data_IF_045335474141
#
_entry.id   IF_045335474141
#
_cell.length_a   1.000
_cell.length_b   1.000
_cell.length_c   1.000
_cell.angle_alpha   90.00
_cell.angle_beta   90.00
_cell.angle_gamma   90.00
#
_symmetry.space_group_name_H-M   'P 1'
#
loop_
_entity.id
_entity.type
_entity.pdbx_description
1 polymer ?
#
# COMPACT_ATOMS: atom_id res chain seq x y z
N UNK A 1 -34.58 28.13 53.20
CA UNK A 1 -32.86 28.63 52.56
C UNK A 1 -31.99 27.28 52.38
N UNK A 2 -32.50 26.99 51.29
CA UNK A 2 -31.95 25.56 51.35
C UNK A 2 -30.56 25.24 50.71
N UNK A 3 -29.95 25.11 50.48
CA UNK A 3 -28.51 25.02 50.27
C UNK A 3 -28.90 23.73 48.56
N UNK A 4 -28.73 23.51 47.60
CA UNK A 4 -28.73 22.93 46.59
C UNK A 4 -27.10 22.31 46.74
N UNK A 5 -26.27 21.59 46.95
CA UNK A 5 -25.21 20.95 46.95
C UNK A 5 -25.30 20.06 45.33
N UNK A 6 -24.45 21.07 44.63
CA UNK A 6 -23.88 20.56 43.05
C UNK A 6 -23.48 19.25 43.07
N UNK A 7 -23.69 17.94 42.84
CA UNK A 7 -23.18 16.70 42.88
C UNK A 7 -22.32 16.85 41.45
N UNK A 8 -20.54 16.84 42.01
CA UNK A 8 -19.68 16.57 40.95
C UNK A 8 -20.05 15.14 40.04
N UNK A 9 -20.57 15.19 38.63
CA UNK A 9 -20.43 14.16 38.36
C UNK A 9 -19.00 13.70 37.53
N UNK A 10 -18.71 12.38 38.44
CA UNK A 10 -17.77 12.23 37.83
C UNK A 10 -18.17 11.10 36.47
N UNK A 11 -17.16 11.57 35.34
CA UNK A 11 -17.02 11.21 33.68
C UNK A 11 -16.13 9.69 33.99
N UNK A 12 -16.83 8.80 33.79
CA UNK A 12 -16.37 7.60 33.84
C UNK A 12 -14.89 7.26 32.99
N UNK A 13 -13.89 7.27 33.44
CA UNK A 13 -12.53 7.03 32.43
C UNK A 13 -12.58 6.42 30.90
N UNK A 14 -12.71 7.17 30.02
CA UNK A 14 -13.11 6.58 28.86
C UNK A 14 -11.48 5.74 28.61
N UNK A 15 -11.31 4.68 28.28
CA UNK A 15 -10.37 3.77 27.61
C UNK A 15 -9.76 4.50 26.88
N UNK A 16 -8.20 4.05 27.15
CA UNK A 16 -7.44 5.30 25.80
C UNK A 16 -7.46 3.91 24.41
N UNK A 17 -8.12 3.28 24.56
CA UNK A 17 -8.76 2.60 23.22
C UNK A 17 -9.79 3.47 22.74
N UNK A 18 -10.85 4.00 23.35
CA UNK A 18 -12.23 3.98 22.65
C UNK A 18 -11.76 6.02 22.69
N UNK A 19 -10.73 6.20 22.19
CA UNK A 19 -10.38 7.57 21.89
C UNK A 19 -10.90 7.47 20.33
N UNK A 20 -11.73 8.72 19.89
CA UNK A 20 -12.07 8.83 18.79
C UNK A 20 -11.15 9.06 17.99
N UNK A 21 -10.83 8.48 16.67
CA UNK A 21 -10.01 8.89 15.42
C UNK A 21 -9.62 10.05 15.45
N UNK A 22 -8.50 10.20 14.85
CA UNK A 22 -8.13 12.12 14.78
C UNK A 22 -9.21 11.90 12.74
N UNK A 23 -9.79 13.06 13.09
CA UNK A 23 -10.55 13.45 11.90
C UNK A 23 -9.64 13.83 10.80
N UNK A 24 -8.51 14.31 10.69
CA UNK A 24 -7.43 14.35 9.88
C UNK A 24 -6.72 12.80 8.81
N UNK A 25 -6.63 11.86 9.79
CA UNK A 25 -6.03 10.82 9.44
C UNK A 25 -7.35 9.97 9.18
N UNK A 26 -8.32 9.98 9.59
CA UNK A 26 -9.61 9.15 9.11
C UNK A 26 -9.86 9.76 7.51
N UNK A 27 -9.47 11.27 7.13
CA UNK A 27 -9.96 11.31 6.00
C UNK A 27 -9.01 11.32 4.47
N UNK A 28 -7.18 11.10 5.66
CA UNK A 28 -6.39 10.36 5.15
C UNK A 28 -6.70 8.97 4.06
N UNK A 29 -7.14 8.39 5.39
CA UNK A 29 -7.42 6.78 4.86
C UNK A 29 -8.47 6.70 4.00
N UNK A 30 -9.19 7.55 3.71
CA UNK A 30 -10.83 7.79 2.56
C UNK A 30 -9.54 7.29 1.36
N UNK A 31 -8.81 9.11 1.55
CA UNK A 31 -8.14 9.30 0.29
C UNK A 31 -7.35 8.07 -0.38
N UNK A 32 -6.70 7.41 0.60
CA UNK A 32 -5.78 6.59 0.31
C UNK A 32 -6.60 5.05 -0.41
N UNK A 33 -7.63 4.67 -0.12
CA UNK A 33 -8.85 3.67 -0.67
C UNK A 33 -8.88 4.44 -1.90
N UNK A 34 -10.01 5.07 -2.14
CA UNK A 34 -10.73 5.76 -3.09
C UNK A 34 -10.42 6.81 -4.32
N UNK A 35 -9.07 7.65 -4.10
CA UNK A 35 -8.43 8.27 -4.97
C UNK A 35 -7.59 7.94 -5.80
N UNK A 36 -7.76 8.42 -7.22
CA UNK A 36 -6.75 7.84 -8.61
C UNK A 36 -4.94 7.86 -7.68
N UNK A 37 -4.08 6.91 -8.56
CA UNK A 37 -2.90 6.57 -7.90
C UNK A 37 -2.31 7.56 -8.42
N UNK A 38 -2.15 8.43 -9.16
CA UNK A 38 -1.36 9.48 -9.65
C UNK A 38 -2.24 10.59 -9.17
N UNK A 39 -3.01 10.83 -8.32
CA UNK A 39 -3.56 11.80 -7.77
C UNK A 39 -3.55 11.65 -6.53
N UNK A 40 -2.93 10.53 -5.65
CA UNK A 40 -2.26 10.09 -4.30
C UNK A 40 -1.11 10.48 -4.65
N UNK A 41 0.04 10.42 -5.47
CA UNK A 41 1.17 10.40 -5.66
C UNK A 41 1.70 11.79 -5.97
N UNK A 42 0.43 12.36 -6.84
CA UNK A 42 0.86 13.88 -6.88
C UNK A 42 0.91 14.57 -5.23
N UNK A 43 -0.14 14.59 -4.70
CA UNK A 43 -0.43 14.99 -3.38
C UNK A 43 0.60 14.79 -2.15
N UNK A 44 0.86 13.72 -2.46
CA UNK A 44 2.24 13.22 -1.40
C UNK A 44 3.27 13.84 -1.51
N UNK A 45 3.86 14.02 -3.09
CA UNK A 45 4.99 14.73 -3.44
C UNK A 45 4.70 16.23 -2.92
N UNK A 46 3.69 16.21 -3.22
CA UNK A 46 3.47 18.16 -2.95
C UNK A 46 3.69 18.03 -0.87
N UNK A 47 2.90 17.38 -0.22
CA UNK A 47 2.84 17.06 1.21
C UNK A 47 4.40 17.16 1.60
N UNK A 48 5.21 16.05 0.71
CA UNK A 48 6.36 16.04 1.53
C UNK A 48 7.17 16.96 1.24
N UNK A 49 7.06 17.57 0.47
CA UNK A 49 7.90 18.65 0.00
C UNK A 49 8.00 20.14 0.87
N UNK A 50 6.61 20.45 1.51
CA UNK A 50 6.16 21.30 2.43
C UNK A 50 6.45 20.24 3.95
N UNK A 51 6.46 19.22 4.38
CA UNK A 51 7.13 19.10 5.60
C UNK A 51 8.51 19.15 6.30
N UNK A 52 8.44 19.17 7.29
CA UNK A 52 10.12 19.89 8.37
C UNK A 52 10.86 18.94 8.02
N UNK A 53 12.22 19.29 7.62
CA UNK A 53 12.89 18.42 7.32
C UNK A 53 13.30 17.06 8.59
N UNK A 54 12.85 17.19 10.03
CA UNK A 54 12.79 16.11 10.68
C UNK A 54 11.71 15.19 10.38
N UNK A 55 10.61 15.84 10.08
CA UNK A 55 9.64 15.02 9.47
C UNK A 55 9.77 14.39 8.38
N UNK A 56 10.24 14.96 7.29
CA UNK A 56 10.67 14.12 6.17
C UNK A 56 12.25 13.06 6.42
N UNK A 57 12.99 13.39 7.20
CA UNK A 57 13.27 12.23 7.88
C UNK A 57 13.35 10.95 8.72
N UNK A 58 12.28 11.45 9.51
CA UNK A 58 11.40 10.21 10.24
C UNK A 58 10.68 9.50 9.15
N UNK A 59 9.73 9.76 7.72
CA UNK A 59 9.14 9.48 7.14
C UNK A 59 9.97 8.82 6.13
N UNK A 60 10.91 9.14 5.99
CA UNK A 60 12.36 8.56 4.63
C UNK A 60 12.60 6.89 5.85
N UNK A 61 12.96 7.48 6.63
CA UNK A 61 13.41 6.40 7.90
C UNK A 61 12.19 4.82 7.82
N UNK A 62 10.81 5.32 8.33
CA UNK A 62 9.93 4.70 7.94
C UNK A 62 9.74 3.90 7.09
N UNK A 63 9.56 4.51 5.53
CA UNK A 63 9.71 3.93 4.45
C UNK A 63 10.29 2.73 4.26
N UNK A 64 11.80 3.41 4.44
CA UNK A 64 13.08 2.12 4.19
C UNK A 64 12.82 0.91 4.90
N UNK A 65 12.15 1.22 6.43
CA UNK A 65 12.01 -0.04 6.83
C UNK A 65 11.31 -0.66 6.83
N UNK A 66 9.59 0.07 6.52
CA UNK A 66 8.81 -0.93 5.90
C UNK A 66 8.72 -1.51 4.52
N UNK A 67 9.41 -1.04 3.99
CA UNK A 67 9.75 -1.53 2.45
C UNK A 67 10.78 -2.25 2.22
N UNK A 68 11.04 -2.66 2.75
CA UNK A 68 12.88 -3.06 2.67
C UNK A 68 13.79 -2.43 1.59
N UNK A 69 13.65 -1.23 1.56
CA UNK A 69 14.32 -0.06 0.37
C UNK A 69 15.57 -0.12 1.06
N UNK A 70 16.77 -0.30 -0.10
CA UNK A 70 18.16 0.38 0.10
C UNK A 70 18.35 1.68 0.79
N UNK A 71 19.66 2.36 1.31
CA UNK A 71 19.76 4.00 1.65
C UNK A 71 20.01 4.28 -0.05
N UNK A 72 19.67 4.14 -0.84
CA UNK A 72 19.98 5.20 -2.21
C UNK A 72 18.58 6.16 -1.76
N UNK A 73 17.46 5.93 -1.36
CA UNK A 73 16.58 6.95 -1.30
C UNK A 73 17.02 8.17 -0.16
N UNK A 74 16.65 9.26 -1.14
CA UNK A 74 17.38 10.65 0.12
C UNK A 74 16.32 11.10 0.05
N UNK A 75 16.11 12.27 1.19
CA UNK A 75 14.98 13.33 1.93
C UNK A 75 14.20 13.80 0.28
N UNK A 76 14.78 14.48 -0.01
CA UNK A 76 15.01 15.13 -1.22
C UNK A 76 14.64 14.62 -2.78
N UNK A 77 13.90 13.38 -2.38
CA UNK A 77 13.65 12.28 -3.97
C UNK A 77 11.84 12.02 -3.40
N UNK A 78 11.22 13.63 -2.94
CA UNK A 78 10.18 13.35 -2.75
C UNK A 78 9.24 12.55 -3.52
N UNK A 79 8.84 12.90 -4.84
CA UNK A 79 8.29 11.68 -6.19
C UNK A 79 8.15 10.26 -6.09
N UNK A 80 9.86 9.60 -5.44
CA UNK A 80 10.22 8.68 -5.46
C UNK A 80 9.01 7.61 -4.24
N UNK A 81 9.80 8.96 -2.98
CA UNK A 81 9.28 8.58 -1.64
C UNK A 81 7.56 8.34 -1.51
N UNK A 82 7.15 9.28 -2.52
CA UNK A 82 5.62 9.14 -2.62
C UNK A 82 4.84 8.02 -3.41
N UNK A 83 5.89 7.74 -4.46
CA UNK A 83 5.20 6.24 -4.91
C UNK A 83 5.29 5.92 -4.25
N UNK A 84 6.26 4.80 -3.51
CA UNK A 84 6.84 4.17 -2.70
C UNK A 84 5.61 3.99 -1.69
N UNK A 85 5.16 5.16 -0.89
CA UNK A 85 4.42 5.11 -0.09
C UNK A 85 3.25 4.84 -0.40
N UNK A 86 2.66 5.50 -1.75
CA UNK A 86 1.57 5.00 -2.02
C UNK A 86 1.53 3.61 -2.89
N UNK A 87 2.29 2.75 -3.49
CA UNK A 87 2.29 1.57 -3.73
C UNK A 87 2.41 0.74 -2.16
N UNK A 88 2.80 1.00 -1.33
CA UNK A 88 2.83 0.72 0.04
C UNK A 88 1.82 0.54 0.60
N UNK A 89 1.17 1.41 0.68
CA UNK A 89 -0.58 0.86 0.94
C UNK A 89 -1.50 0.33 0.21
N UNK A 90 -1.68 0.51 -0.68
CA UNK A 90 -1.87 -0.08 -1.99
C UNK A 90 -1.73 -1.80 -1.90
N UNK A 91 -0.78 -2.31 -1.25
CA UNK A 91 -0.24 -3.42 -0.92
C UNK A 91 -1.03 -3.93 0.05
N UNK A 92 -0.16 -3.11 1.04
CA UNK A 92 -1.01 -3.34 2.67
C UNK A 92 -1.47 -2.12 3.21
N UNK A 93 -3.06 -2.05 3.15
CA UNK A 93 -3.76 -1.33 3.88
C UNK A 93 -3.65 -0.82 4.95
N UNK A 94 -3.00 0.59 5.45
CA UNK A 94 -2.89 0.94 7.02
C UNK A 94 -1.38 0.00 7.53
N UNK A 95 -0.80 -0.23 7.29
CA UNK A 95 0.50 -0.71 8.19
C UNK A 95 1.16 0.08 7.82
N UNK A 96 1.65 1.44 6.84
CA UNK A 96 2.53 2.60 6.97
C UNK A 96 1.84 3.48 8.43
N UNK A 97 0.76 3.66 7.95
CA UNK A 97 0.31 4.33 9.31
C UNK A 97 0.50 3.51 10.45
N UNK A 98 0.17 2.78 10.39
CA UNK A 98 0.46 1.73 12.13
C UNK A 98 1.92 2.47 12.57
N UNK A 99 2.69 2.35 11.53
CA UNK A 99 4.20 2.18 11.96
C UNK A 99 4.85 3.89 11.66
N UNK A 100 4.14 4.50 11.53
CA UNK A 100 4.69 6.13 11.29
C UNK A 100 4.37 7.03 12.59
N UNK A 101 5.30 7.68 12.96
CA UNK A 101 4.95 8.63 14.53
C UNK A 101 3.70 9.36 14.72
N UNK A 102 3.02 9.14 15.41
CA UNK A 102 1.55 9.82 15.11
C UNK A 102 1.91 11.26 14.30
N UNK A 103 2.41 11.98 15.28
CA UNK A 103 3.10 13.21 14.57
C UNK A 103 3.11 13.46 13.02
N UNK A 104 4.24 12.79 12.79
CA UNK A 104 4.46 12.20 11.10
C UNK A 104 3.16 12.62 10.52
N UNK A 105 2.56 11.34 10.69
CA UNK A 105 1.49 11.19 10.26
C UNK A 105 0.14 12.22 9.94
N UNK A 106 -0.06 12.32 11.27
CA UNK A 106 -0.67 13.88 11.16
C UNK A 106 -0.38 14.93 10.57
N UNK A 107 0.73 15.00 10.06
CA UNK A 107 1.18 16.28 9.82
C UNK A 107 1.39 15.87 8.12
N UNK A 108 1.23 14.79 7.58
CA UNK A 108 1.66 14.27 6.21
C UNK A 108 0.22 14.10 5.56
N UNK A 109 -0.41 13.72 6.51
CA UNK A 109 -1.87 13.30 6.61
C UNK A 109 -3.08 15.10 5.94
N UNK A 110 -2.47 15.75 7.24
CA UNK A 110 -2.56 17.20 6.74
C UNK A 110 -2.43 17.75 5.58
N UNK A 111 -1.09 17.45 5.12
CA UNK A 111 -0.62 18.56 3.76
C UNK A 111 -1.19 17.85 2.45
N UNK A 112 -1.35 16.45 2.89
CA UNK A 112 -1.91 15.46 2.13
C UNK A 112 -3.77 15.76 1.30
N UNK A 113 -4.55 15.93 2.34
CA UNK A 113 -5.33 16.75 2.24
C UNK A 113 -6.01 18.44 1.76
N UNK A 114 -4.85 19.34 1.82
CA UNK A 114 -4.55 20.39 1.48
C UNK A 114 -3.90 20.82 0.28
N UNK A 115 -3.22 19.47 -0.19
CA UNK A 115 -2.97 19.36 -1.69
C UNK A 115 -4.24 19.73 -2.55
N UNK A 116 -3.59 20.53 -3.81
CA UNK A 116 -4.34 20.96 -5.13
C UNK A 116 -4.91 19.82 -5.63
N UNK A 117 -3.63 18.73 -5.72
CA UNK A 117 -4.40 16.99 -6.48
C UNK A 117 -4.99 16.41 -5.31
N UNK A 118 -5.69 16.89 -4.26
CA UNK A 118 -6.47 16.28 -3.44
C UNK A 118 -7.84 16.88 -3.96
N UNK A 119 -8.03 18.05 -4.69
CA UNK A 119 -9.02 18.73 -4.54
C UNK A 119 -10.45 17.68 -5.16
N UNK A 120 -11.99 17.94 -4.24
CA UNK A 120 -12.59 16.94 -5.05
C UNK A 120 -12.75 15.87 -4.79
N UNK A 121 -11.97 15.05 -4.21
CA UNK A 121 -11.11 13.73 -3.93
C UNK A 121 -12.56 12.81 -2.55
N UNK A 122 -12.89 13.99 -2.33
CA UNK A 122 -13.53 13.30 -0.83
C UNK A 122 -15.36 13.83 -1.24
N UNK A 123 -15.48 13.59 -2.12
CA UNK A 123 -16.78 13.70 -2.55
C UNK A 123 -18.13 12.47 -2.33
N UNK A 124 -17.42 11.32 -1.76
CA UNK A 124 -18.30 10.17 -1.20
C UNK A 124 -17.60 9.99 0.55
N UNK A 125 -16.96 10.66 0.79
CA UNK A 125 -16.11 10.67 2.58
C UNK A 125 -17.36 10.46 3.46
N UNK A 126 -18.72 11.06 3.27
CA UNK A 126 -19.79 11.36 4.29
C UNK A 126 -20.26 9.96 4.24
N UNK A 127 -20.71 8.95 3.15
CA UNK A 127 -21.20 7.99 3.12
C UNK A 127 -20.09 6.95 3.79
N UNK A 128 -18.56 7.17 4.05
CA UNK A 128 -17.50 6.03 4.24
C UNK A 128 -17.59 5.49 5.59
N UNK A 129 -17.83 4.41 5.77
CA UNK A 129 -18.15 3.80 7.32
C UNK A 129 -16.70 3.19 7.90
N UNK A 130 -15.45 4.00 7.26
CA UNK A 130 -14.24 4.17 7.72
C UNK A 130 -13.52 2.50 8.35
N UNK A 131 -14.05 1.34 7.46
CA UNK A 131 -13.01 0.54 7.92
C UNK A 131 -12.70 -0.53 6.70
N UNK A 132 -11.78 -0.68 7.36
CA UNK A 132 -9.93 -1.44 6.46
C UNK A 132 -10.40 -2.93 5.83
N UNK A 133 -9.94 -2.58 4.95
CA UNK A 133 -10.27 -3.91 3.71
C UNK A 133 -9.37 -5.08 5.00
N UNK A 134 -9.89 -6.15 5.43
CA UNK A 134 -8.50 -7.25 5.69
C UNK A 134 -7.60 -7.48 4.97
N UNK A 135 -6.58 -7.42 5.41
CA UNK A 135 -4.98 -7.88 4.52
C UNK A 135 -5.22 -9.36 3.43
N UNK A 136 -4.91 -9.21 2.22
CA UNK A 136 -5.25 -9.97 1.54
C UNK A 136 -4.30 -11.41 1.90
N UNK A 137 -5.36 -12.19 1.95
CA UNK A 137 -4.82 -13.49 2.30
C UNK A 137 -3.99 -14.22 1.60
N UNK A 138 -2.61 -14.33 2.00
CA UNK A 138 -1.52 -14.98 0.91
C UNK A 138 -1.21 -16.67 0.56
N UNK A 139 -2.77 -17.28 1.62
CA UNK A 139 -2.62 -18.14 1.50
C UNK A 139 -3.52 -18.99 0.37
N UNK A 140 -4.35 -18.40 -0.15
CA UNK A 140 -4.51 -18.39 -1.51
C UNK A 140 -3.76 -18.32 -2.83
N UNK A 141 -2.71 -18.09 -2.56
CA UNK A 141 -1.51 -18.64 -3.45
C UNK A 141 -0.92 -19.71 -2.98
N UNK A 142 -0.39 -19.86 -1.62
CA UNK A 142 0.21 -20.99 -1.42
C UNK A 142 -0.64 -22.86 -1.89
N UNK A 143 -2.19 -22.82 -1.79
CA UNK A 143 -2.48 -23.70 -2.72
C UNK A 143 -1.86 -23.75 -4.10
N UNK A 144 -1.49 -22.97 -4.56
CA UNK A 144 -1.20 -23.23 -5.89
C UNK A 144 -0.04 -23.94 -6.16
N UNK A 145 0.14 -25.04 -5.48
CA UNK A 145 1.03 -25.85 -5.89
C UNK A 145 1.94 -26.00 -7.02
N UNK A 146 3.76 -25.68 -6.49
CA UNK A 146 4.04 -26.06 -7.84
C UNK A 146 4.27 -27.70 -7.80
N UNK A 147 4.12 -28.02 -8.93
CA UNK A 147 3.57 -29.19 -9.16
C UNK A 147 4.87 -29.74 -10.23
N UNK A 148 5.95 -29.95 -9.21
CA UNK A 148 7.22 -30.78 -10.04
C UNK A 148 7.40 -31.84 -11.09
N UNK A 149 5.87 -32.20 -11.73
CA UNK A 149 5.66 -33.15 -12.58
C UNK A 149 5.42 -33.19 -14.41
N UNK A 150 5.43 -31.34 -14.02
CA UNK A 150 4.84 -30.89 -15.56
C UNK A 150 6.05 -30.09 -16.68
N UNK A 151 7.45 -30.65 -15.99
CA UNK A 151 8.70 -30.94 -16.48
C UNK A 151 8.79 -32.01 -17.25
N UNK A 152 7.96 -33.13 -17.85
CA UNK A 152 8.31 -33.71 -19.21
C UNK A 152 7.73 -33.21 -20.32
N UNK A 153 8.07 -33.04 -20.63
CA UNK A 153 8.29 -32.63 -22.20
C UNK A 153 8.76 -33.57 -22.76
N UNK A 154 7.81 -34.34 -23.30
CA UNK A 154 7.84 -35.81 -24.47
C UNK A 154 8.73 -35.40 -25.11
N UNK A 155 9.43 -35.98 -25.81
CA UNK A 155 10.48 -35.95 -27.54
C UNK A 155 9.49 -35.72 -28.17
N UNK A 156 9.82 -35.36 -29.12
CA UNK A 156 9.38 -35.05 -30.58
C UNK A 156 9.94 -36.61 -31.52
N UNK A 157 9.21 -37.22 -31.83
CA UNK A 157 9.10 -38.23 -32.67
C UNK A 157 9.62 -37.53 -34.12
N UNK A 158 10.94 -37.85 -34.23
CA UNK A 158 10.99 -37.50 -35.86
C UNK A 158 11.44 -38.46 -36.70
N UNK A 159 10.39 -39.42 -37.46
CA UNK A 159 10.71 -40.48 -38.42
C UNK A 159 11.34 -40.08 -39.84
N UNK A 160 12.45 -39.60 -40.03
CA UNK A 160 12.90 -40.05 -41.03
C UNK A 160 14.43 -40.61 -40.97
N UNK A 161 15.00 -41.74 -40.71
CA UNK A 161 15.86 -41.89 -41.19
C UNK A 161 15.61 -43.65 -41.37
N UNK A 162 15.55 -44.20 -42.47
CA UNK A 162 16.06 -45.75 -42.98
C UNK A 162 14.78 -46.83 -43.64
N UNK A 163 14.72 -46.60 -44.77
CA UNK A 163 14.84 -47.76 -45.75
C UNK A 163 15.24 -48.02 -46.75
N UNK A 164 15.91 -49.02 -46.72
CA UNK A 164 16.93 -49.51 -47.94
C UNK A 164 15.98 -50.47 -48.64
N UNK A 165 17.17 -50.58 -50.02
CA UNK A 165 16.70 -51.67 -50.83
C UNK A 165 15.81 -50.99 -52.48
N UNK A 166 17.26 -51.07 -53.31
CA UNK A 166 17.91 -51.61 -54.22
C UNK A 166 17.55 -52.41 -55.54
N UNK A 167 17.88 -52.77 -56.59
CA UNK A 167 17.68 -53.48 -58.04
C UNK A 167 17.51 -52.02 -59.01
N UNK A 168 18.77 -51.54 -59.96
CA UNK A 168 18.92 -53.14 -61.37
C UNK A 168 18.70 -52.04 -62.12
N UNK A 169 19.38 -51.86 -63.34
CA UNK A 169 20.32 -52.56 -64.27
C UNK A 169 20.32 -52.49 -66.21
N UNK A 170 21.27 -52.21 -66.54
CA UNK A 170 21.12 -51.67 -68.14
C UNK A 170 20.42 -51.20 -68.51
N UNK A 171 20.74 -50.49 -69.32
CA UNK A 171 21.85 -50.44 -70.61
C UNK A 171 20.62 -50.22 -72.26
N UNK A 172 20.70 -50.15 -73.23
CA UNK A 172 22.64 -49.81 -73.56
C UNK A 172 22.93 -48.29 -74.25
#
# INVERSE_FOLDING_TARGET
MSRFTFGKQHDPPVDPADAPEDPVVRQYRYLLRTAPVDALESAHAEAISLLSQAHQESLLETVRSSLLVGDHLTTSAHAKIAHLVTDGERRAPGQLLTVLPREVLQDLAARVLESESSFGLLGGYAGWDGAEPPPADDSEWADGGFDPKVSQRKPRDDPRTGQAGAFGGAGP
#
